data_IF_543814717269
#
_entry.id   IF_543814717269
#
_cell.length_a   1.000
_cell.length_b   1.000
_cell.length_c   1.000
_cell.angle_alpha   90.00
_cell.angle_beta   90.00
_cell.angle_gamma   90.00
#
_symmetry.space_group_name_H-M   'P 1'
#
loop_
_entity.id
_entity.type
_entity.pdbx_description
1 polymer ?
#
# COMPACT_ATOMS: atom_id res chain seq x y z
N UNK A 1 -27.18 30.67 24.97
CA UNK A 1 -27.28 30.07 23.81
C UNK A 1 -26.04 29.20 23.41
N UNK A 2 -25.63 28.07 24.36
CA UNK A 2 -24.87 27.16 24.15
C UNK A 2 -25.20 26.26 23.16
N UNK A 3 -24.26 26.38 22.25
CA UNK A 3 -24.33 25.26 21.16
C UNK A 3 -23.98 24.44 21.70
N UNK A 4 -24.16 23.08 22.03
CA UNK A 4 -23.80 21.96 22.35
C UNK A 4 -24.10 21.06 21.49
N UNK A 5 -22.59 21.41 20.63
CA UNK A 5 -22.94 20.27 19.17
C UNK A 5 -22.01 18.90 19.87
N UNK A 6 -22.61 18.37 20.78
CA UNK A 6 -22.23 16.61 20.81
C UNK A 6 -22.21 16.14 19.37
N UNK A 7 -21.13 15.86 19.03
CA UNK A 7 -21.15 15.05 17.55
C UNK A 7 -21.97 13.67 18.38
N UNK A 8 -22.98 13.28 17.79
CA UNK A 8 -23.25 11.54 18.05
C UNK A 8 -22.42 10.96 17.17
N UNK A 9 -21.34 10.38 17.38
CA UNK A 9 -20.76 9.44 16.60
C UNK A 9 -21.65 8.17 16.59
N UNK A 10 -21.97 7.69 15.57
CA UNK A 10 -22.36 6.47 15.65
C UNK A 10 -21.45 4.96 16.05
N UNK A 11 -21.83 4.07 16.08
CA UNK A 11 -20.85 2.70 16.08
C UNK A 11 -20.18 2.44 14.75
N UNK A 12 -21.44 3.10 13.66
CA UNK A 12 -21.01 2.81 12.29
C UNK A 12 -19.91 3.61 11.71
N UNK A 13 -20.02 4.50 12.20
CA UNK A 13 -18.95 5.90 12.14
C UNK A 13 -17.70 5.20 12.50
N UNK A 14 -17.33 4.69 13.81
CA UNK A 14 -16.07 3.84 13.98
C UNK A 14 -16.01 3.19 13.55
N UNK A 15 -16.94 1.84 12.94
CA UNK A 15 -16.55 1.08 12.22
C UNK A 15 -15.87 1.18 11.05
N UNK A 16 -16.35 2.44 10.49
CA UNK A 16 -15.76 3.03 9.06
C UNK A 16 -14.48 3.79 9.23
N UNK A 17 -14.45 4.24 10.71
CA UNK A 17 -12.81 4.88 10.49
C UNK A 17 -11.83 3.61 10.88
N UNK A 18 -12.32 3.03 11.57
CA UNK A 18 -11.60 1.31 11.74
C UNK A 18 -11.53 0.81 10.85
N UNK A 19 -12.09 0.47 10.23
CA UNK A 19 -11.78 0.30 8.48
C UNK A 19 -10.68 0.93 7.48
N UNK A 20 -11.31 1.97 7.56
CA UNK A 20 -10.52 2.91 6.67
C UNK A 20 -8.77 3.15 7.35
N UNK A 21 -8.96 3.14 8.66
CA UNK A 21 -7.57 3.18 9.25
C UNK A 21 -6.58 1.96 8.53
N UNK A 22 -6.94 0.49 8.97
CA UNK A 22 -6.35 -0.43 8.68
C UNK A 22 -6.16 -0.60 7.04
N UNK A 23 -6.66 0.13 5.88
CA UNK A 23 -5.97 0.12 5.10
C UNK A 23 -5.43 0.83 4.31
N UNK A 24 -5.14 2.09 5.15
CA UNK A 24 -4.24 2.84 4.98
C UNK A 24 -2.98 2.32 5.44
N UNK A 25 -3.12 1.63 7.21
CA UNK A 25 -1.87 0.92 7.27
C UNK A 25 -1.23 -0.22 6.23
N UNK A 26 -1.93 -0.80 5.49
CA UNK A 26 -2.07 -1.87 5.06
C UNK A 26 -1.14 -1.14 3.93
N UNK A 27 -1.56 -0.17 3.33
CA UNK A 27 -0.81 0.75 1.90
C UNK A 27 0.86 1.36 2.55
N UNK A 28 0.78 1.92 3.55
CA UNK A 28 1.70 2.84 4.13
C UNK A 28 2.86 1.02 4.32
N UNK A 29 2.63 0.01 4.90
CA UNK A 29 3.38 -1.11 5.02
C UNK A 29 3.85 -1.50 3.50
N UNK A 30 2.82 -1.58 2.56
CA UNK A 30 3.23 -1.98 1.31
C UNK A 30 3.56 -1.25 0.75
N UNK A 31 3.84 0.36 0.69
CA UNK A 31 5.08 1.42 0.49
C UNK A 31 6.08 1.19 0.85
N UNK A 32 6.27 1.15 2.76
CA UNK A 32 7.76 0.92 2.84
C UNK A 32 8.35 -0.25 2.66
N UNK A 33 7.41 -1.55 2.20
CA UNK A 33 7.94 -3.01 1.45
C UNK A 33 8.41 -2.83 -0.21
N UNK A 34 8.15 -1.80 -0.63
CA UNK A 34 8.43 -1.25 -2.15
C UNK A 34 9.38 -0.88 -1.91
N UNK A 35 9.57 0.41 -1.19
CA UNK A 35 11.26 0.61 -1.38
C UNK A 35 12.45 -0.23 -0.99
N UNK A 36 12.08 -1.28 0.18
CA UNK A 36 13.44 -2.39 0.02
C UNK A 36 13.22 -2.99 -1.12
N UNK A 37 12.16 -3.15 -1.38
CA UNK A 37 12.10 -4.17 -3.06
C UNK A 37 12.88 -3.41 -3.82
N UNK A 38 12.63 -2.09 -4.22
CA UNK A 38 13.35 -1.47 -5.77
C UNK A 38 14.35 -1.57 -5.23
N UNK A 39 15.39 -1.39 -3.77
CA UNK A 39 16.67 -1.10 -3.68
C UNK A 39 17.27 -2.84 -3.96
N UNK A 40 17.18 -3.64 -3.58
CA UNK A 40 17.01 -4.83 -3.88
C UNK A 40 17.31 -5.57 -5.27
N UNK A 41 15.92 -4.97 -6.49
CA UNK A 41 15.96 -4.94 -7.45
C UNK A 41 17.00 -4.42 -8.24
N UNK A 42 17.49 -3.22 -7.63
CA UNK A 42 18.62 -2.19 -8.11
C UNK A 42 19.87 -2.97 -7.61
N UNK A 43 19.90 -3.57 -6.57
CA UNK A 43 21.41 -4.10 -6.59
C UNK A 43 21.25 -5.43 -7.09
N UNK A 44 20.29 -6.86 -7.77
CA UNK A 44 20.04 -7.22 -8.24
C UNK A 44 20.56 -7.46 -9.90
N UNK A 45 20.48 -6.25 -10.52
CA UNK A 45 20.92 -5.73 -11.74
C UNK A 45 22.36 -5.58 -11.56
N UNK A 46 22.80 -5.41 -10.25
CA UNK A 46 24.79 -5.22 -10.54
C UNK A 46 24.70 -6.41 -9.94
N UNK A 47 24.57 -7.45 -10.10
CA UNK A 47 25.01 -8.80 -9.59
C UNK A 47 25.24 -9.10 -8.50
N UNK A 48 24.91 -8.18 -7.16
CA UNK A 48 24.56 -8.33 -5.50
C UNK A 48 24.09 -9.63 -5.56
N UNK A 49 24.74 -11.01 -5.04
CA UNK A 49 24.14 -12.30 -4.64
C UNK A 49 23.41 -12.35 -3.82
N UNK A 50 23.30 -11.51 -2.54
CA UNK A 50 22.51 -11.67 -1.69
C UNK A 50 21.05 -11.07 -2.29
N UNK A 51 21.40 -10.17 -3.27
CA UNK A 51 20.05 -9.25 -3.79
C UNK A 51 19.29 -10.10 -4.90
N UNK A 52 20.22 -10.99 -6.00
CA UNK A 52 19.89 -12.20 -6.38
C UNK A 52 18.89 -12.96 -5.81
N UNK A 53 19.31 -13.32 -4.42
CA UNK A 53 18.56 -14.52 -3.70
C UNK A 53 17.16 -13.97 -3.35
N UNK A 54 17.23 -12.70 -3.26
CA UNK A 54 16.23 -12.11 -2.33
C UNK A 54 15.31 -11.74 -3.15
N UNK A 55 15.73 -10.97 -4.44
CA UNK A 55 14.53 -10.23 -5.06
C UNK A 55 13.48 -10.83 -6.05
N UNK A 56 13.68 -12.09 -6.23
CA UNK A 56 12.30 -13.07 -6.74
C UNK A 56 11.39 -13.18 -5.44
N UNK A 57 11.70 -13.49 -4.29
CA UNK A 57 11.10 -13.89 -3.21
C UNK A 57 10.42 -12.52 -3.18
N UNK A 58 10.93 -11.54 -3.35
CA UNK A 58 10.31 -9.84 -3.08
C UNK A 58 9.44 -9.50 -3.88
N UNK A 59 9.74 -9.95 -5.14
CA UNK A 59 8.71 -9.41 -6.50
C UNK A 59 7.62 -10.33 -5.82
N UNK A 60 7.66 -11.76 -5.80
CA UNK A 60 6.12 -12.62 -5.61
C UNK A 60 5.40 -12.19 -4.56
N UNK A 61 5.82 -11.57 -3.36
CA UNK A 61 5.16 -10.96 -2.35
C UNK A 61 5.04 -9.69 -2.87
N UNK A 62 5.05 -8.58 -3.33
CA UNK A 62 4.65 -7.41 -3.92
C UNK A 62 3.53 -7.68 -5.10
N UNK A 63 3.49 -9.16 -5.73
CA UNK A 63 2.70 -9.28 -6.55
C UNK A 63 1.26 -9.74 -5.78
N UNK A 64 1.40 -10.19 -4.44
CA UNK A 64 0.56 -11.17 -4.17
C UNK A 64 -0.28 -9.24 -3.19
N UNK A 65 0.43 -8.62 -2.45
CA UNK A 65 0.43 -7.45 -1.77
C UNK A 65 -0.70 -6.59 -2.88
N UNK A 66 -0.30 -6.18 -4.29
CA UNK A 66 -0.56 -5.57 -5.48
C UNK A 66 -2.10 -6.19 -5.30
N UNK A 67 -2.23 -7.70 -5.76
CA UNK A 67 -3.47 -8.23 -6.31
C UNK A 67 -4.44 -8.38 -5.02
N UNK A 68 -4.25 -8.21 -3.79
CA UNK A 68 -5.06 -7.73 -2.43
C UNK A 68 -5.67 -6.70 -2.39
N UNK A 69 -4.63 -5.58 -2.42
CA UNK A 69 -5.17 -4.08 -2.67
C UNK A 69 -5.69 -3.69 -4.21
N UNK A 70 -5.59 -4.24 -5.02
CA UNK A 70 -6.19 -4.30 -6.10
C UNK A 70 -8.37 -5.20 -5.99
N UNK A 71 -8.10 -5.72 -5.42
CA UNK A 71 -9.27 -6.69 -5.05
C UNK A 71 -10.15 -5.19 -4.14
N UNK A 72 -9.26 -5.13 -3.12
CA UNK A 72 -9.90 -3.88 -2.61
C UNK A 72 -10.71 -2.72 -3.39
N UNK A 73 -9.99 -2.70 -4.04
CA UNK A 73 -10.43 -1.02 -4.89
C UNK A 73 -11.66 -1.49 -5.72
N UNK A 74 -11.50 -2.95 -6.62
CA UNK A 74 -12.36 -3.22 -7.17
C UNK A 74 -13.95 -3.60 -6.56
N UNK A 75 -13.64 -3.64 -4.97
CA UNK A 75 -14.56 -4.09 -3.86
C UNK A 75 -15.30 -2.63 -3.53
N UNK A 76 -14.63 -1.53 -3.99
CA UNK A 76 -14.80 -0.26 -3.50
C UNK A 76 -15.03 -0.14 -2.02
N UNK A 77 -13.54 -0.80 -1.75
CA UNK A 77 -13.60 -0.85 -0.13
C UNK A 77 -12.39 0.35 0.34
N UNK A 78 -11.76 0.81 -0.83
CA UNK A 78 -10.32 1.77 -0.65
C UNK A 78 -11.05 3.11 -0.99
N UNK A 79 -11.08 4.11 -0.24
CA UNK A 79 -11.55 5.53 -0.62
C UNK A 79 -10.26 6.44 -1.53
N UNK A 80 -10.80 7.49 -2.20
CA UNK A 80 -10.20 8.26 -3.26
C UNK A 80 -8.46 8.37 -2.57
N UNK A 81 -8.12 8.16 -1.27
CA UNK A 81 -6.63 8.28 -0.66
C UNK A 81 -6.23 7.44 -0.84
N UNK A 82 -6.89 6.61 -0.66
CA UNK A 82 -6.10 5.15 -0.65
C UNK A 82 -6.14 4.69 -2.07
N UNK A 83 -6.80 4.87 -3.00
CA UNK A 83 -6.70 4.58 -4.28
C UNK A 83 -5.37 5.23 -5.31
N UNK A 84 -5.08 6.56 -4.80
CA UNK A 84 -4.11 7.50 -5.47
C UNK A 84 -3.29 6.91 -4.96
N UNK A 85 -2.69 6.99 -3.53
CA UNK A 85 -1.44 5.68 -2.48
C UNK A 85 -1.18 4.91 -3.53
N UNK A 86 -2.23 4.18 -3.37
CA UNK A 86 -1.96 2.74 -4.42
C UNK A 86 -1.68 2.89 -5.75
N UNK A 87 -1.90 4.00 -6.42
CA UNK A 87 -1.68 4.12 -7.88
C UNK A 87 -0.09 4.70 -7.71
N UNK A 88 0.05 5.85 -6.89
CA UNK A 88 1.84 6.26 -6.62
C UNK A 88 2.49 4.73 -6.54
N UNK A 89 2.35 3.96 -5.55
CA UNK A 89 3.18 2.88 -5.58
C UNK A 89 3.19 2.22 -6.68
N UNK A 90 2.34 1.57 -7.71
CA UNK A 90 2.34 0.92 -8.67
C UNK A 90 3.43 1.94 -9.40
N UNK A 91 3.35 2.85 -9.81
CA UNK A 91 4.24 4.07 -10.69
C UNK A 91 5.75 3.95 -10.18
N UNK A 92 6.08 3.86 -8.70
CA UNK A 92 7.52 3.80 -8.33
C UNK A 92 8.17 2.23 -8.71
N UNK A 93 7.46 1.59 -8.67
CA UNK A 93 7.81 0.23 -9.41
C UNK A 93 7.88 0.00 -10.92
N UNK A 94 6.66 0.62 -11.29
CA UNK A 94 7.00 0.97 -13.28
C UNK A 94 8.02 1.54 -13.18
N UNK A 95 8.31 2.57 -12.75
CA UNK A 95 9.95 3.46 -12.80
C UNK A 95 11.38 3.02 -12.45
N UNK A 96 10.71 2.31 -11.75
CA UNK A 96 11.76 1.66 -11.01
C UNK A 96 12.60 0.72 -11.87
N UNK A 97 11.46 -0.26 -12.87
CA UNK A 97 11.45 -1.16 -13.28
C UNK A 97 11.93 -1.03 -14.91
N UNK A 98 11.82 0.43 -15.55
CA UNK A 98 11.63 0.85 -16.85
C UNK A 98 13.16 2.09 -16.98
N UNK A 99 13.62 2.12 -15.93
CA UNK A 99 14.90 2.91 -15.53
C UNK A 99 15.88 1.92 -16.33
#
# INVERSE_FOLDING_TARGET
MENNDTIIITIEDIKNQVKTAKWTARLDDYNNYVKEYIKHYKKSLNGNPISLAKYPYMKIKSELLAKRLQKAQDKSILNAKQIKKFSKIKTKIANACCE
#
